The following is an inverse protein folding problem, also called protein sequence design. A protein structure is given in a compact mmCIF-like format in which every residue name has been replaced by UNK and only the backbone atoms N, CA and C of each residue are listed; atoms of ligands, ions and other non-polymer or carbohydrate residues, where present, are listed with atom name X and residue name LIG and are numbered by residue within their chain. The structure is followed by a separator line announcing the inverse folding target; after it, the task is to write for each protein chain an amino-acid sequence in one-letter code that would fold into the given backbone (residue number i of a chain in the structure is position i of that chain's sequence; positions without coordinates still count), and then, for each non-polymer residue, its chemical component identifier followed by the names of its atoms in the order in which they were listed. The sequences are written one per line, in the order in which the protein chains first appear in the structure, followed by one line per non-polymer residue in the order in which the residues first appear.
data_IF_337886256637
#
_entry.id   IF_337886256637
#
_cell.length_a   1.000
_cell.length_b   1.000
_cell.length_c   1.000
_cell.angle_alpha   90.00
_cell.angle_beta   90.00
_cell.angle_gamma   90.00
#
_symmetry.space_group_name_H-M   'P 1'
#
loop_
_entity.id
_entity.type
_entity.pdbx_description
1 polymer ?
#
# COMPACT_ATOMS: atom_id res chain seq x y z
N UNK A 1 -6.88 17.96 -19.09
CA UNK A 1 -6.43 18.29 -17.88
C UNK A 1 -6.18 19.66 -17.78
N UNK A 2 -6.60 20.96 -16.92
CA UNK A 2 -5.60 22.66 -17.48
C UNK A 2 -4.53 23.14 -16.77
N UNK A 3 -4.15 21.71 -15.50
CA UNK A 3 -3.25 22.22 -14.49
C UNK A 3 -1.93 21.13 -14.56
N UNK A 4 -0.48 21.17 -14.51
CA UNK A 4 0.61 20.06 -14.54
C UNK A 4 0.52 19.58 -13.21
N UNK A 5 0.80 18.26 -13.19
CA UNK A 5 1.25 17.90 -11.95
C UNK A 5 2.16 18.60 -10.85
N UNK A 6 3.56 18.96 -11.51
CA UNK A 6 4.24 19.96 -10.39
C UNK A 6 2.96 20.99 -9.56
N UNK A 7 2.51 21.80 -10.23
CA UNK A 7 1.65 22.37 -9.85
C UNK A 7 0.57 22.09 -9.10
N UNK A 8 0.06 21.51 -9.45
CA UNK A 8 -1.21 20.39 -8.34
C UNK A 8 -0.59 20.50 -6.74
N UNK A 9 0.50 18.96 -6.89
CA UNK A 9 1.52 19.00 -5.75
C UNK A 9 1.90 20.45 -4.86
N UNK A 10 2.36 21.22 -5.69
CA UNK A 10 2.78 22.51 -5.09
C UNK A 10 1.84 23.32 -3.98
N UNK A 11 0.64 23.22 -4.85
CA UNK A 11 -0.86 23.43 -4.39
C UNK A 11 -0.87 23.23 -2.63
N UNK A 12 -0.91 21.44 -3.51
CA UNK A 12 -1.25 20.59 -2.08
C UNK A 12 -0.78 20.86 -0.65
N UNK A 13 0.39 21.03 -1.15
CA UNK A 13 2.13 21.36 0.09
C UNK A 13 1.31 22.41 0.92
N UNK A 14 1.10 23.43 0.07
CA UNK A 14 0.86 25.19 0.42
C UNK A 14 -0.27 24.78 1.44
N UNK A 15 -1.12 24.39 1.19
CA UNK A 15 -2.63 24.40 1.46
C UNK A 15 -2.19 23.18 3.03
N UNK A 16 -1.69 22.07 2.88
CA UNK A 16 -1.11 21.20 4.10
C UNK A 16 0.02 22.26 4.89
N UNK A 17 0.70 23.03 4.73
CA UNK A 17 1.43 23.99 5.72
C UNK A 17 0.91 24.68 6.31
N UNK A 18 -0.58 24.97 6.22
CA UNK A 18 -1.53 25.60 6.96
C UNK A 18 -1.45 27.35 6.24
N UNK A 19 -1.08 27.87 4.89
CA UNK A 19 -1.67 28.82 4.90
C UNK A 19 -3.03 29.02 4.35
N UNK A 20 -3.15 29.65 5.18
CA UNK A 20 -4.77 29.96 5.61
C UNK A 20 -5.70 29.97 4.27
N UNK A 21 -6.63 30.29 3.82
CA UNK A 21 -7.80 30.71 2.83
C UNK A 21 -7.85 29.74 1.81
N UNK A 22 -7.87 30.23 0.39
CA UNK A 22 -7.98 29.76 -0.47
C UNK A 22 -7.12 27.70 -0.72
N UNK A 23 -5.89 27.96 0.05
CA UNK A 23 -5.24 26.51 -0.53
C UNK A 23 -5.89 25.56 0.78
N UNK A 24 -6.32 25.98 1.88
CA UNK A 24 -6.81 25.48 2.74
C UNK A 24 -8.04 24.46 2.60
N UNK A 25 -8.96 25.58 1.79
CA UNK A 25 -10.63 24.68 1.06
C UNK A 25 -10.37 24.27 -0.51
N UNK A 26 -8.80 24.46 -0.92
CA UNK A 26 -8.72 23.45 -1.91
C UNK A 26 -8.60 22.70 -1.10
N UNK A 27 -7.19 21.76 -0.47
CA UNK A 27 -7.03 20.69 0.33
C UNK A 27 -8.39 19.90 1.47
N UNK A 28 -9.26 20.81 1.83
CA UNK A 28 -10.29 20.13 2.12
C UNK A 28 -11.26 19.82 1.24
N UNK A 29 -11.50 20.52 0.51
CA UNK A 29 -12.36 20.11 -0.50
C UNK A 29 -11.76 18.38 -1.20
N UNK A 30 -10.52 18.79 -1.94
CA UNK A 30 -9.71 16.99 -2.38
C UNK A 30 -9.98 16.03 -1.17
N UNK A 31 -9.67 16.35 -0.26
CA UNK A 31 -9.74 15.20 1.05
C UNK A 31 -11.52 15.30 1.03
N UNK A 32 -12.67 15.78 0.71
CA UNK A 32 -13.88 15.59 0.91
C UNK A 32 -14.55 14.64 0.08
N UNK A 33 -13.55 14.91 -1.14
CA UNK A 33 -13.81 14.57 -2.53
C UNK A 33 -13.41 12.70 -2.86
N UNK A 34 -12.09 12.93 -2.30
CA UNK A 34 -11.20 11.70 -2.08
C UNK A 34 -12.22 10.33 -1.35
N UNK A 35 -12.10 11.07 -0.23
CA UNK A 35 -13.33 10.23 0.83
C UNK A 35 -14.90 9.66 -0.10
N UNK A 36 -15.47 10.77 -0.50
CA UNK A 36 -16.63 10.57 -1.35
C UNK A 36 -16.55 9.24 -2.41
N UNK A 37 -15.16 9.35 -2.81
CA UNK A 37 -14.79 8.61 -4.14
C UNK A 37 -14.45 7.37 -3.48
N UNK A 38 -14.07 7.26 -2.90
CA UNK A 38 -13.64 5.93 -1.66
C UNK A 38 -14.88 5.26 -1.35
N UNK A 39 -15.78 6.17 -0.68
CA UNK A 39 -17.55 5.71 -0.30
C UNK A 39 -18.16 5.21 -1.36
N UNK A 40 -18.23 5.54 -2.43
CA UNK A 40 -18.68 5.11 -3.80
C UNK A 40 -18.03 3.84 -4.45
N UNK A 41 -17.09 3.79 -4.18
CA UNK A 41 -16.18 2.75 -4.56
C UNK A 41 -16.21 1.73 -3.96
N UNK A 42 -16.18 1.75 -2.32
CA UNK A 42 -16.49 0.60 -1.32
C UNK A 42 -18.24 0.28 -1.55
N UNK A 43 -19.18 0.96 -1.97
CA UNK A 43 -20.53 0.94 -2.61
C UNK A 43 -20.39 -0.22 -3.50
N UNK A 44 -20.10 -0.15 -4.75
CA UNK A 44 -19.77 -0.61 -5.92
C UNK A 44 -18.77 -1.94 -5.66
N UNK A 45 -18.29 -1.98 -4.68
CA UNK A 45 -17.73 -3.49 -4.39
C UNK A 45 -18.72 -4.23 -3.63
N UNK A 46 -19.13 -3.99 -2.62
CA UNK A 46 -20.63 -4.32 -1.67
C UNK A 46 -21.81 -4.50 -2.50
N UNK A 47 -21.82 -4.18 -3.89
CA UNK A 47 -22.52 -4.63 -4.72
C UNK A 47 -22.42 -5.35 -5.45
N UNK A 48 -21.12 -5.55 -5.92
CA UNK A 48 -20.41 -6.51 -6.60
C UNK A 48 -21.16 -8.05 -5.85
N UNK A 49 -21.36 -8.70 -7.11
CA UNK A 49 -21.69 -10.16 -7.01
C UNK A 49 -20.60 -11.18 -6.70
N UNK A 50 -19.39 -10.85 -6.91
CA UNK A 50 -18.72 -11.70 -6.77
C UNK A 50 -17.99 -11.73 -5.10
N UNK A 51 -18.18 -12.82 -4.32
CA UNK A 51 -17.72 -13.21 -2.81
C UNK A 51 -16.47 -12.77 -2.76
N UNK A 52 -15.67 -12.97 -4.06
CA UNK A 52 -13.79 -12.39 -3.93
C UNK A 52 -13.56 -10.68 -3.18
N UNK A 53 -14.44 -10.32 -4.09
CA UNK A 53 -14.97 -8.68 -3.64
C UNK A 53 -14.92 -8.42 -1.75
N UNK A 54 -15.76 -9.18 -1.92
CA UNK A 54 -16.46 -8.80 0.18
C UNK A 54 -15.44 -9.25 0.42
N UNK A 55 -14.72 -10.28 0.52
CA UNK A 55 -13.54 -11.04 0.88
C UNK A 55 -12.65 -10.82 1.31
N UNK A 56 -12.32 -9.71 0.38
CA UNK A 56 -10.99 -9.20 0.23
C UNK A 56 -11.17 -7.67 1.33
N UNK A 57 -13.12 -7.09 1.27
CA UNK A 57 -12.64 -6.25 2.28
C UNK A 57 -12.94 -6.92 3.93
N UNK A 58 -13.29 -8.01 3.94
CA UNK A 58 -13.17 -8.24 5.21
C UNK A 58 -11.37 -9.07 5.80
N UNK A 59 -11.15 -9.12 5.02
CA UNK A 59 -9.36 -9.39 5.17
C UNK A 59 -8.75 -8.62 6.13
N UNK A 60 -8.90 -7.24 5.29
CA UNK A 60 -8.55 -5.87 5.60
C UNK A 60 -9.11 -5.48 6.66
N UNK A 61 -10.67 -5.61 6.97
CA UNK A 61 -11.16 -5.03 8.17
C UNK A 61 -11.18 -5.60 9.41
N UNK A 62 -10.80 -6.94 9.33
CA UNK A 62 -10.52 -8.12 10.48
C UNK A 62 -9.71 -9.03 9.88
N UNK A 63 -7.81 -8.82 9.81
CA UNK A 63 -7.10 -9.58 9.93
C UNK A 63 -6.97 -10.82 11.07
N UNK A 64 -7.57 -10.22 11.97
CA UNK A 64 -7.16 -11.38 12.93
C UNK A 64 -8.29 -12.75 12.90
N UNK A 65 -9.19 -12.44 12.60
CA UNK A 65 -10.37 -13.51 12.10
C UNK A 65 -10.32 -13.73 10.43
N UNK A 66 -10.11 -12.98 9.83
CA UNK A 66 -9.86 -13.32 8.22
C UNK A 66 -8.74 -12.99 7.45
N UNK A 67 -7.78 -13.08 7.99
CA UNK A 67 -6.50 -12.72 7.33
C UNK A 67 -5.75 -14.30 7.03
N UNK A 68 -5.05 -14.21 6.04
CA UNK A 68 -4.26 -15.04 5.87
C UNK A 68 -3.18 -16.32 7.23
N UNK A 69 -3.79 -17.02 7.43
CA UNK A 69 -3.20 -17.64 8.68
C UNK A 69 -2.00 -18.81 7.77
N UNK A 70 -1.00 -18.19 7.52
CA UNK A 70 0.06 -19.60 7.04
C UNK A 70 0.27 -20.28 8.33
N UNK A 71 -0.03 -21.42 8.06
CA UNK A 71 0.89 -22.42 9.22
C UNK A 71 2.26 -23.08 8.92
N UNK A 72 3.39 -22.04 9.11
CA UNK A 72 4.06 -22.53 9.44
C UNK A 72 4.62 -23.68 9.90
N UNK A 73 4.63 -24.75 9.51
CA UNK A 73 4.66 -26.13 9.71
C UNK A 73 6.27 -26.17 9.77
N UNK A 74 7.12 -25.66 10.87
CA UNK A 74 8.48 -25.26 11.06
C UNK A 74 8.86 -26.54 12.03
N UNK A 75 8.96 -28.19 11.35
CA UNK A 75 9.73 -29.02 11.94
C UNK A 75 11.36 -28.70 11.84
N UNK A 76 11.85 -27.25 12.15
CA UNK A 76 13.31 -27.01 12.18
C UNK A 76 14.38 -28.24 13.42
N UNK A 77 14.82 -29.27 12.58
CA UNK A 77 15.68 -29.81 13.96
C UNK A 77 17.42 -29.48 13.64
N UNK A 78 17.40 -28.44 13.55
CA UNK A 78 18.67 -27.79 12.85
C UNK A 78 18.68 -26.49 13.88
N UNK A 79 20.29 -26.29 14.56
CA UNK A 79 20.50 -24.66 14.99
C UNK A 79 20.85 -23.85 14.00
N UNK A 80 19.93 -22.79 13.69
CA UNK A 80 20.08 -22.05 13.26
C UNK A 80 20.77 -20.83 13.49
N UNK A 81 21.91 -20.14 13.08
CA UNK A 81 22.05 -18.87 13.70
C UNK A 81 21.87 -18.09 12.77
N UNK A 82 21.02 -17.00 12.96
CA UNK A 82 20.89 -15.73 12.35
C UNK A 82 21.64 -15.17 12.38
N UNK A 83 22.82 -14.45 11.03
CA UNK A 83 23.49 -13.03 11.22
C UNK A 83 23.09 -12.32 10.64
N UNK A 84 22.82 -11.44 10.94
CA UNK A 84 22.60 -9.76 10.48
C UNK A 84 23.35 -9.03 10.15
N UNK A 85 23.35 -8.65 8.78
CA UNK A 85 24.87 -8.15 8.16
C UNK A 85 24.51 -6.67 7.75
N UNK A 86 24.65 -5.78 7.71
CA UNK A 86 24.48 -4.75 7.37
C UNK A 86 24.55 -4.26 5.58
N UNK A 87 23.43 -3.63 4.68
CA UNK A 87 23.34 -3.80 3.23
C UNK A 87 24.80 -3.40 2.78
N UNK A 88 25.59 -2.61 3.09
CA UNK A 88 26.69 -2.03 2.43
C UNK A 88 28.32 -2.47 2.55
N UNK A 89 27.80 -4.23 3.62
CA UNK A 89 29.40 -4.88 3.23
C UNK A 89 28.88 -5.83 2.33
N UNK A 90 27.89 -6.18 1.61
CA UNK A 90 27.70 -7.18 0.41
C UNK A 90 28.37 -6.82 -0.67
N UNK A 91 28.94 -7.89 -0.96
CA UNK A 91 29.22 -7.75 -2.80
C UNK A 91 28.05 -7.98 -3.61
N UNK A 92 28.48 -7.56 -4.90
CA UNK A 92 27.77 -7.78 -5.85
C UNK A 92 26.94 -8.89 -6.10
N UNK A 93 27.80 -9.79 -5.83
CA UNK A 93 26.99 -11.44 -6.05
C UNK A 93 25.97 -11.94 -5.44
N UNK A 94 26.19 -11.10 -4.30
CA UNK A 94 24.93 -11.46 -3.29
C UNK A 94 23.66 -10.42 -3.38
N UNK A 95 23.75 -9.73 -4.38
CA UNK A 95 22.64 -8.55 -4.47
C UNK A 95 21.76 -9.18 -5.75
N UNK A 96 22.02 -10.14 -6.50
CA UNK A 96 21.41 -10.76 -7.54
C UNK A 96 19.99 -11.84 -7.15
N UNK A 97 20.09 -12.07 -6.13
CA UNK A 97 18.95 -12.78 -5.88
C UNK A 97 17.74 -12.16 -5.45
N UNK A 98 17.70 -10.76 -4.54
CA UNK A 98 17.35 -10.21 -3.69
C UNK A 98 16.85 -9.19 -4.92
N UNK A 99 17.14 -9.03 -5.72
CA UNK A 99 16.45 -8.26 -7.05
C UNK A 99 15.39 -8.80 -7.55
N UNK A 100 15.55 -10.24 -7.61
CA UNK A 100 14.38 -10.70 -8.31
C UNK A 100 13.47 -11.20 -6.84
N UNK A 101 13.28 -11.37 -6.06
CA UNK A 101 12.18 -11.41 -5.17
C UNK A 101 11.61 -9.85 -5.24
N UNK A 102 12.57 -8.69 -5.14
CA UNK A 102 12.07 -7.38 -5.58
C UNK A 102 10.64 -7.22 -6.86
N UNK A 103 11.28 -7.46 -7.92
CA UNK A 103 10.76 -7.57 -8.94
C UNK A 103 9.46 -8.61 -9.10
N UNK A 104 9.48 -9.80 -8.43
CA UNK A 104 8.80 -10.80 -8.26
C UNK A 104 7.18 -10.11 -7.24
N UNK A 105 7.83 -9.99 -6.38
CA UNK A 105 6.43 -9.01 -5.30
C UNK A 105 6.23 -7.51 -6.39
N UNK A 106 7.23 -6.78 -7.13
CA UNK A 106 6.09 -5.48 -7.85
C UNK A 106 4.85 -6.18 -8.88
N UNK A 107 5.40 -7.80 -9.58
CA UNK A 107 4.07 -8.17 -10.36
C UNK A 107 3.06 -8.83 -9.47
N UNK A 108 3.22 -8.75 -8.46
CA UNK A 108 1.94 -9.91 -7.34
C UNK A 108 0.80 -8.38 -7.16
N UNK A 109 1.55 -7.17 -7.13
CA UNK A 109 0.73 -6.01 -6.74
C UNK A 109 -0.08 -5.20 -8.00
N UNK A 110 0.05 -5.97 -9.51
CA UNK A 110 -1.04 -6.08 -10.64
C UNK A 110 -2.14 -6.88 -11.02
N UNK A 111 -2.28 -7.59 -10.37
CA UNK A 111 -3.18 -8.52 -10.90
C UNK A 111 -4.71 -8.65 -9.56
#
# INVERSE_FOLDING_TARGET
MGISESTFHALREKGESGFGGLYLNFVETLKKSEAIAEANLLSVIQADPSWQSKAWILERRCPEHWGRRSRLDASLNSNVEVKFTAIKELSEEELLPLGKVIMDLSQFCHS
#
